data_IF_795564947332
#
_entry.id   IF_795564947332
#
_cell.length_a   1.000
_cell.length_b   1.000
_cell.length_c   1.000
_cell.angle_alpha   90.00
_cell.angle_beta   90.00
_cell.angle_gamma   90.00
#
_symmetry.space_group_name_H-M   'P 1'
#
loop_
_entity.id
_entity.type
_entity.pdbx_description
1 polymer ?
#
# COMPACT_ATOMS: atom_id res chain seq x y z
N UNK A 1 15.98 21.53 0.05
CA UNK A 1 14.11 21.38 0.29
C UNK A 1 13.47 20.45 -1.02
N UNK A 2 13.10 19.28 -0.64
CA UNK A 2 12.11 18.39 -1.38
C UNK A 2 11.11 18.44 -0.95
N UNK A 3 10.02 19.13 -1.49
CA UNK A 3 8.46 19.10 -1.42
C UNK A 3 8.36 18.55 -2.38
N UNK A 4 7.66 17.32 -2.58
CA UNK A 4 6.54 16.39 -3.79
C UNK A 4 6.18 15.61 -2.68
N UNK A 5 4.92 15.75 -2.98
CA UNK A 5 3.95 15.01 -2.08
C UNK A 5 3.83 13.46 -2.47
N UNK A 6 4.92 12.47 -1.98
CA UNK A 6 5.42 11.65 -2.13
C UNK A 6 4.20 10.88 -1.08
N UNK A 7 3.29 10.00 -1.34
CA UNK A 7 2.75 9.07 -0.16
C UNK A 7 4.16 8.53 0.86
N UNK A 8 3.68 9.22 2.30
CA UNK A 8 4.88 9.41 2.85
C UNK A 8 4.80 7.98 3.77
N UNK A 9 5.72 7.27 3.32
CA UNK A 9 5.87 5.59 3.63
C UNK A 9 7.06 5.86 5.19
N UNK A 10 6.30 5.97 6.15
CA UNK A 10 7.63 5.73 7.44
C UNK A 10 7.38 4.87 7.72
N UNK A 11 8.24 4.13 7.75
CA UNK A 11 9.01 2.74 8.61
C UNK A 11 9.08 3.63 10.08
N UNK A 12 8.23 3.02 10.85
CA UNK A 12 8.36 2.85 12.18
C UNK A 12 8.91 1.48 12.76
N UNK A 13 10.22 1.72 13.00
CA UNK A 13 11.44 0.67 13.83
C UNK A 13 10.99 0.47 15.11
N UNK A 14 10.41 -0.48 16.24
CA UNK A 14 10.31 -0.66 17.32
C UNK A 14 11.26 -1.38 17.81
N UNK A 15 11.83 -0.99 18.78
CA UNK A 15 13.04 -2.19 19.47
C UNK A 15 12.82 -3.07 20.40
N UNK A 16 12.85 -4.23 19.74
CA UNK A 16 12.53 -5.19 20.15
C UNK A 16 12.76 -6.46 18.91
N UNK A 17 12.41 -7.70 19.28
CA UNK A 17 12.55 -9.00 17.56
C UNK A 17 11.71 -8.24 16.64
N UNK A 18 12.75 -7.62 15.63
CA UNK A 18 11.89 -6.83 14.90
C UNK A 18 10.53 -6.55 14.35
N UNK A 19 9.83 -6.21 14.77
CA UNK A 19 8.41 -5.02 14.22
C UNK A 19 8.77 -3.97 13.37
N UNK A 20 8.35 -4.45 12.42
CA UNK A 20 8.35 -3.49 11.02
C UNK A 20 6.64 -3.15 10.94
N UNK A 21 6.49 -2.07 10.71
CA UNK A 21 5.50 -1.31 10.38
C UNK A 21 5.81 -0.53 9.37
N UNK A 22 5.02 -0.71 8.08
CA UNK A 22 4.81 0.11 6.77
C UNK A 22 3.47 0.86 6.84
N UNK A 23 3.44 2.33 7.12
CA UNK A 23 2.43 3.06 7.07
C UNK A 23 2.19 3.98 5.63
N UNK A 24 1.15 3.84 5.32
CA UNK A 24 0.63 4.15 4.16
C UNK A 24 -0.63 4.93 3.81
N UNK A 25 -0.31 6.73 3.92
CA UNK A 25 -0.94 7.60 4.30
C UNK A 25 -2.32 7.75 3.34
N UNK A 26 -1.66 7.24 1.93
CA UNK A 26 -2.68 7.19 0.93
C UNK A 26 -2.39 6.20 -0.36
N UNK A 27 -3.29 5.99 -0.97
CA UNK A 27 -3.13 4.96 -2.33
C UNK A 27 -2.50 6.12 -3.45
N UNK A 28 -1.04 5.63 -4.03
CA UNK A 28 -0.42 6.63 -4.69
C UNK A 28 -0.59 6.37 -6.39
N UNK A 29 -1.78 6.90 -6.34
CA UNK A 29 -2.39 6.81 -7.62
C UNK A 29 -2.02 7.99 -8.02
N UNK A 30 -1.54 7.83 -9.71
CA UNK A 30 -0.88 9.07 -10.30
C UNK A 30 -1.48 10.44 -10.53
N UNK A 31 -1.08 11.67 -10.42
CA UNK A 31 -1.59 12.66 -10.55
C UNK A 31 -2.56 12.91 -11.59
N UNK A 32 -3.50 13.27 -11.54
CA UNK A 32 -4.43 14.13 -12.78
C UNK A 32 -3.65 15.02 -13.81
N UNK A 33 -2.71 15.90 -13.03
CA UNK A 33 -1.71 16.55 -14.04
C UNK A 33 -0.24 15.75 -14.64
N UNK A 34 -0.32 14.92 -14.32
CA UNK A 34 0.70 14.08 -15.05
C UNK A 34 0.29 14.01 -16.78
N UNK A 35 1.37 14.58 -17.34
CA UNK A 35 0.23 14.53 -18.58
C UNK A 35 1.09 13.17 -19.37
N UNK A 36 2.13 12.27 -19.02
CA UNK A 36 2.25 10.70 -19.62
C UNK A 36 1.18 10.31 -18.65
N UNK A 37 1.06 10.38 -17.71
CA UNK A 37 -0.20 9.19 -17.50
C UNK A 37 -1.69 9.64 -18.02
N UNK A 38 -1.87 10.82 -18.17
CA UNK A 38 -3.19 10.99 -18.70
C UNK A 38 -3.41 10.50 -20.09
N UNK A 39 -1.86 10.93 -20.82
CA UNK A 39 -1.75 10.39 -22.36
C UNK A 39 -2.05 8.54 -22.39
N UNK A 40 -1.51 8.01 -21.38
CA UNK A 40 -1.61 6.50 -21.51
C UNK A 40 -2.79 5.93 -21.12
N UNK A 41 -3.53 6.64 -20.27
CA UNK A 41 -4.93 6.37 -20.53
C UNK A 41 -6.08 6.68 -21.40
N UNK A 42 -5.59 7.45 -21.87
CA UNK A 42 -6.26 8.20 -23.13
C UNK A 42 -6.35 7.29 -23.85
N UNK A 43 -4.94 6.60 -24.61
CA UNK A 43 -5.01 5.66 -25.64
C UNK A 43 -6.04 4.22 -25.26
N UNK A 44 -5.67 3.59 -24.01
CA UNK A 44 -6.51 2.89 -23.51
C UNK A 44 -7.85 3.17 -23.84
N UNK A 45 -8.60 4.10 -23.01
CA UNK A 45 -9.76 4.58 -23.19
C UNK A 45 -10.62 4.63 -24.50
N UNK A 46 -9.32 5.00 -25.61
CA UNK A 46 -10.00 4.96 -27.09
C UNK A 46 -9.80 3.89 -27.67
N UNK A 47 -9.05 2.80 -27.26
CA UNK A 47 -9.05 1.11 -27.56
C UNK A 47 -10.20 0.42 -26.77
N UNK A 48 -11.82 1.25 -25.94
CA UNK A 48 -13.06 0.72 -25.36
C UNK A 48 -12.43 -0.21 -23.72
N UNK A 49 -10.98 0.59 -23.32
CA UNK A 49 -10.74 -0.56 -22.31
C UNK A 49 -10.71 0.73 -21.38
N UNK A 50 -10.55 0.29 -19.77
CA UNK A 50 -10.63 1.61 -19.06
C UNK A 50 -8.86 1.75 -18.46
N UNK A 51 -8.73 2.84 -18.87
CA UNK A 51 -7.37 3.50 -18.53
C UNK A 51 -6.91 3.45 -17.20
N UNK A 52 -8.06 3.68 -16.14
CA UNK A 52 -7.94 3.34 -14.95
C UNK A 52 -7.07 2.48 -14.34
N UNK A 53 -8.25 1.30 -14.82
CA UNK A 53 -8.12 0.10 -14.38
C UNK A 53 -6.48 -0.58 -14.74
N UNK A 54 -6.34 -0.13 -16.15
CA UNK A 54 -5.13 -0.59 -16.97
C UNK A 54 -3.79 0.29 -16.47
N UNK A 55 -3.91 1.40 -16.37
CA UNK A 55 -3.08 2.21 -16.15
C UNK A 55 -2.63 2.63 -14.79
N UNK A 56 -3.49 3.23 -13.99
CA UNK A 56 -3.56 3.73 -12.79
C UNK A 56 -3.32 3.00 -11.86
N UNK A 57 -4.34 2.21 -11.59
CA UNK A 57 -4.58 0.87 -10.92
C UNK A 57 -3.35 -0.15 -10.70
N UNK A 58 -2.81 -0.35 -12.18
CA UNK A 58 -1.26 -1.31 -12.23
C UNK A 58 -0.33 -0.18 -11.68
N UNK A 59 -0.04 0.87 -11.74
CA UNK A 59 1.02 1.85 -11.47
C UNK A 59 0.56 2.06 -10.01
N UNK A 60 -0.30 2.26 -9.55
CA UNK A 60 -0.73 2.04 -7.86
C UNK A 60 -0.36 0.74 -7.14
N UNK A 61 -0.69 -0.26 -7.87
CA UNK A 61 -0.59 -1.84 -7.16
C UNK A 61 1.10 -1.93 -7.19
N UNK A 62 1.73 -1.77 -8.51
CA UNK A 62 3.50 -1.56 -8.39
C UNK A 62 3.84 -0.58 -7.19
N UNK A 63 3.51 0.63 -7.10
CA UNK A 63 4.13 1.32 -5.99
C UNK A 63 4.01 0.95 -4.50
N UNK A 64 2.46 0.04 -4.38
CA UNK A 64 2.31 -0.41 -3.32
C UNK A 64 3.16 -1.90 -2.60
N UNK A 65 3.27 -2.35 -3.73
CA UNK A 65 4.16 -3.64 -3.98
C UNK A 65 5.60 -2.95 -3.37
N UNK A 66 5.90 -2.20 -4.09
CA UNK A 66 7.59 -1.66 -3.98
C UNK A 66 8.06 -0.83 -2.01
N UNK A 67 6.77 -0.34 -1.91
CA UNK A 67 6.35 0.29 -0.50
C UNK A 67 6.22 -1.07 0.73
N UNK A 68 5.85 -1.93 0.25
CA UNK A 68 5.73 -2.93 1.18
C UNK A 68 6.34 -3.83 1.61
N UNK A 69 7.34 -3.77 -0.05
CA UNK A 69 8.63 -5.07 -0.23
C UNK A 69 9.55 -4.65 0.98
N UNK A 70 9.85 -3.09 1.13
CA UNK A 70 10.57 -2.73 2.52
C UNK A 70 10.10 -3.44 3.56
N UNK A 71 8.92 -4.19 4.09
CA UNK A 71 8.72 -5.09 5.27
C UNK A 71 9.64 -5.53 5.39
N UNK A 72 9.95 -6.59 4.61
CA UNK A 72 10.30 -8.24 4.57
C UNK A 72 11.87 -7.94 4.10
N UNK A 73 12.40 -8.28 4.98
CA UNK A 73 14.17 -7.71 4.93
C UNK A 73 14.71 -9.58 5.31
N UNK A 74 13.73 -10.42 5.87
CA UNK A 74 14.14 -11.59 6.47
C UNK A 74 13.19 -12.11 7.12
N UNK A 75 13.08 -14.25 6.34
CA UNK A 75 11.87 -14.72 6.60
C UNK A 75 11.55 -14.95 8.66
N UNK A 76 12.34 -14.27 9.20
CA UNK A 76 12.05 -14.02 10.27
C UNK A 76 11.20 -12.61 10.73
N UNK A 77 11.68 -11.47 9.58
CA UNK A 77 10.93 -10.40 10.06
C UNK A 77 8.97 -10.32 10.70
N UNK A 78 8.64 -10.11 11.78
CA UNK A 78 7.77 -9.64 11.83
C UNK A 78 6.79 -8.50 11.70
N UNK A 79 5.50 -8.70 11.43
CA UNK A 79 4.86 -7.05 10.86
C UNK A 79 4.03 -6.52 10.54
N UNK A 80 4.01 -5.60 9.46
CA UNK A 80 2.04 -5.32 9.30
C UNK A 80 2.61 -4.01 8.15
N UNK A 81 1.32 -3.54 7.40
CA UNK A 81 1.13 -2.78 6.57
C UNK A 81 0.09 -2.28 6.74
N UNK A 82 0.11 -0.93 7.45
CA UNK A 82 -1.09 0.18 7.48
C UNK A 82 -0.87 0.90 6.49
N UNK A 83 -2.67 0.78 6.05
CA UNK A 83 -2.95 1.87 5.11
C UNK A 83 -4.06 2.77 5.46
N UNK A 84 -4.06 3.97 5.53
CA UNK A 84 -4.71 4.99 6.16
C UNK A 84 -5.85 5.41 5.14
N UNK A 85 -5.88 5.00 3.85
CA UNK A 85 -6.75 5.26 3.29
C UNK A 85 -8.32 3.86 2.66
N UNK A 86 -9.16 4.56 3.94
CA UNK A 86 -10.26 3.88 3.60
C UNK A 86 -11.03 3.10 1.95
N UNK A 87 -10.75 3.52 0.68
CA UNK A 87 -10.65 2.89 -0.36
C UNK A 87 -10.14 2.06 -0.36
N UNK A 88 -8.84 1.24 0.40
CA UNK A 88 -8.60 0.36 0.28
C UNK A 88 -9.41 -0.91 0.60
N UNK A 89 -10.21 -0.34 1.63
CA UNK A 89 -11.35 -1.58 2.13
C UNK A 89 -12.64 -1.26 1.42
N UNK A 90 -13.08 0.27 0.78
CA UNK A 90 -14.35 0.33 0.61
C UNK A 90 -15.01 0.19 -1.21
N UNK A 91 -13.66 0.50 -2.18
CA UNK A 91 -13.16 0.50 -3.48
C UNK A 91 -13.60 -0.93 -4.12
N UNK A 92 -14.46 -0.99 -4.99
CA UNK A 92 -14.46 -2.01 -5.73
C UNK A 92 -12.99 -2.71 -6.58
N UNK A 93 -12.17 -1.75 -6.54
CA UNK A 93 -10.71 -2.02 -6.46
C UNK A 93 -9.81 -2.56 -5.60
N UNK A 94 -9.94 -2.30 -4.36
CA UNK A 94 -9.47 -2.51 -2.88
C UNK A 94 -9.19 -4.07 -3.40
N UNK A 95 -9.36 -4.81 -3.94
CA UNK A 95 -9.06 -5.76 -3.66
C UNK A 95 -8.16 -6.66 -4.69
N UNK A 96 -7.45 -6.01 -5.99
CA UNK A 96 -6.10 -5.85 -6.90
C UNK A 96 -5.45 -5.38 -6.26
N UNK A 97 -5.41 -4.24 -5.10
CA UNK A 97 -4.59 -3.46 -4.48
C UNK A 97 -4.30 -4.06 -3.84
N UNK A 98 -4.79 -4.96 -2.77
CA UNK A 98 -4.49 -5.90 -1.63
C UNK A 98 -3.65 -7.94 -2.20
N UNK A 99 -3.99 -7.69 -3.75
CA UNK A 99 -3.35 -8.72 -4.29
C UNK A 99 -2.00 -8.47 -4.77
N UNK A 100 -1.67 -7.50 -4.74
CA UNK A 100 -0.12 -6.97 -5.64
C UNK A 100 0.73 -6.45 -3.44
N UNK A 101 -0.01 -6.97 -2.63
CA UNK A 101 0.59 -6.86 -1.20
C UNK A 101 1.01 -8.05 -1.09
N UNK A 102 1.90 -7.96 -0.05
CA UNK A 102 2.40 -9.46 0.36
C UNK A 102 1.42 -10.36 1.11
N UNK A 103 1.50 -11.55 1.18
CA UNK A 103 0.43 -12.36 1.84
C UNK A 103 0.31 -12.30 3.24
N UNK A 104 -0.33 -11.06 3.35
CA UNK A 104 -0.81 -10.76 4.88
C UNK A 104 -2.36 -10.69 5.08
N UNK A 105 -2.29 -11.31 6.28
CA UNK A 105 -3.89 -11.12 6.96
C UNK A 105 -4.51 -9.63 6.93
N UNK A 106 -5.57 -9.87 6.47
CA UNK A 106 -6.26 -8.70 6.15
C UNK A 106 -7.19 -8.17 7.17
N UNK A 107 -7.61 -7.02 7.67
CA UNK A 107 -8.45 -6.80 8.75
C UNK A 107 -9.06 -4.80 9.21
N UNK A 108 -10.07 -4.49 8.66
CA UNK A 108 -10.11 -3.24 9.36
C UNK A 108 -10.31 -2.86 10.31
N UNK A 109 -10.13 -3.82 11.08
CA UNK A 109 -10.86 -3.60 12.85
C UNK A 109 -9.53 -3.24 13.61
N UNK A 110 -9.37 -1.85 14.15
CA UNK A 110 -8.54 -1.37 14.98
C UNK A 110 -7.92 -1.83 16.44
N UNK A 111 -9.19 -2.44 16.80
CA UNK A 111 -9.06 -3.57 18.34
C UNK A 111 -8.32 -4.80 17.85
N UNK A 112 -8.42 -5.65 16.81
CA UNK A 112 -8.08 -6.76 16.21
C UNK A 112 -6.19 -6.38 15.79
N UNK A 113 -5.75 -5.59 14.93
CA UNK A 113 -5.08 -4.78 14.81
C UNK A 113 -3.77 -4.59 16.18
N UNK A 114 -4.47 -3.93 17.09
CA UNK A 114 -3.71 -3.32 18.83
C UNK A 114 -3.92 -4.18 18.97
N UNK A 115 -4.59 -5.64 19.68
CA UNK A 115 -4.46 -7.11 20.03
C UNK A 115 -3.15 -8.08 19.72
N UNK A 116 -2.95 -7.68 18.12
CA UNK A 116 -1.92 -8.35 17.28
C UNK A 116 -0.62 -7.79 17.61
N UNK A 117 -0.99 -6.56 17.49
CA UNK A 117 0.77 -6.02 18.36
C UNK A 117 0.90 -6.15 19.58
N UNK A 118 0.19 -6.27 20.33
CA UNK A 118 0.13 -6.91 21.80
C UNK A 118 0.83 -8.08 22.15
N UNK A 119 0.32 -8.97 21.38
CA UNK A 119 0.84 -10.71 20.95
C UNK A 119 2.51 -10.13 20.75
N UNK A 120 2.36 -9.90 19.65
CA UNK A 120 3.82 -9.65 18.97
C UNK A 120 4.58 -9.25 19.89
N UNK A 121 4.17 -7.85 20.75
CA UNK A 121 5.48 -7.30 22.02
C UNK A 121 5.86 -8.65 23.16
N UNK A 122 4.81 -9.09 22.98
CA UNK A 122 5.34 -10.43 24.76
C UNK A 122 5.51 -12.05 24.43
N UNK A 123 5.55 -12.02 22.86
CA UNK A 123 6.40 -13.08 22.61
C UNK A 123 8.07 -12.43 22.36
N UNK A 124 8.48 -11.77 22.50
CA UNK A 124 9.63 -11.42 22.61
C UNK A 124 10.43 -11.66 23.78
#
# INVERSE_FOLDING_TARGET
MLVGTVALWQGIDVPGNSLVLVTIDRIPFPRPDDPVMSARQAVVDEDGRSGFREVALTRAALLLAQGAGRLIRSESDRGGVAVLDSRMATAGYGGALRASLPPLWFTTDGSVVRQALVRLRDEG
#
